data_IF_174303966274
#
_entry.id   IF_174303966274
#
_cell.length_a   1.000
_cell.length_b   1.000
_cell.length_c   1.000
_cell.angle_alpha   90.00
_cell.angle_beta   90.00
_cell.angle_gamma   90.00
#
_symmetry.space_group_name_H-M   'P 1'
#
loop_
_entity.id
_entity.type
_entity.pdbx_description
1 polymer ?
#
# COMPACT_ATOMS: atom_id res chain seq x y z
N UNK A 1 44.46 4.15 -64.74
CA UNK A 1 44.33 5.11 -63.19
C UNK A 1 42.45 4.98 -62.67
N UNK A 2 42.27 3.97 -61.73
CA UNK A 2 41.33 3.93 -60.81
C UNK A 2 40.19 4.88 -61.29
N UNK A 3 39.67 3.81 -61.35
CA UNK A 3 37.85 3.15 -60.21
C UNK A 3 37.05 4.30 -59.79
N UNK A 4 35.92 4.38 -59.82
CA UNK A 4 35.12 3.24 -59.69
C UNK A 4 33.65 3.81 -59.29
N UNK A 5 32.73 2.97 -59.64
CA UNK A 5 31.24 2.53 -59.84
C UNK A 5 30.15 3.13 -59.01
N UNK A 6 29.17 3.57 -59.24
CA UNK A 6 27.75 3.56 -58.53
C UNK A 6 27.53 3.93 -57.37
N UNK A 7 26.40 4.67 -56.99
CA UNK A 7 25.35 4.48 -55.29
C UNK A 7 24.54 5.45 -55.44
N UNK A 8 23.49 5.33 -55.74
CA UNK A 8 21.97 5.80 -55.44
C UNK A 8 22.00 5.24 -53.99
N UNK A 9 21.76 6.55 -53.10
CA UNK A 9 21.45 6.20 -51.99
C UNK A 9 20.11 6.70 -52.00
N UNK A 10 18.91 5.62 -51.47
CA UNK A 10 17.41 5.80 -51.06
C UNK A 10 17.75 6.98 -49.87
N UNK A 11 16.70 7.84 -49.69
CA UNK A 11 16.68 8.90 -48.68
C UNK A 11 15.72 8.17 -47.53
N UNK A 12 16.38 7.48 -46.72
CA UNK A 12 16.22 6.76 -45.52
C UNK A 12 15.65 8.31 -44.22
N UNK A 13 13.77 8.00 -44.23
CA UNK A 13 13.23 8.56 -43.19
C UNK A 13 13.57 8.52 -42.01
N UNK A 14 14.36 9.16 -41.39
CA UNK A 14 14.91 8.91 -40.14
C UNK A 14 13.46 8.84 -38.80
N UNK A 15 13.88 7.41 -38.50
CA UNK A 15 12.69 7.56 -37.69
C UNK A 15 12.95 8.58 -36.46
N UNK A 16 12.44 9.40 -36.38
CA UNK A 16 12.59 10.22 -35.05
C UNK A 16 11.75 9.98 -33.91
N UNK A 17 12.39 8.94 -33.27
CA UNK A 17 12.43 8.79 -31.86
C UNK A 17 12.19 9.90 -31.16
N UNK A 18 10.92 10.54 -30.85
CA UNK A 18 10.91 11.46 -30.25
C UNK A 18 11.42 10.86 -28.65
N UNK A 19 12.68 11.69 -28.40
CA UNK A 19 13.23 11.49 -26.87
C UNK A 19 12.19 12.58 -26.11
N UNK A 20 11.05 11.91 -25.78
CA UNK A 20 10.19 12.68 -24.66
C UNK A 20 10.75 12.15 -22.90
N UNK A 21 12.27 12.30 -22.99
CA UNK A 21 12.80 12.11 -22.11
C UNK A 21 12.67 13.43 -20.87
N UNK A 22 12.02 13.90 -20.22
CA UNK A 22 11.71 14.57 -19.22
C UNK A 22 12.69 13.83 -19.09
N UNK A 23 13.44 14.44 -17.46
CA UNK A 23 14.54 13.57 -16.43
C UNK A 23 13.62 13.18 -15.42
N UNK A 24 13.65 11.76 -15.18
CA UNK A 24 12.55 11.18 -14.10
C UNK A 24 13.64 11.10 -13.12
N UNK A 25 12.87 11.45 -11.72
CA UNK A 25 13.53 11.61 -10.94
C UNK A 25 13.39 10.20 -10.32
N UNK A 26 12.34 8.93 -10.96
CA UNK A 26 12.56 8.00 -9.99
C UNK A 26 13.77 6.87 -9.80
N UNK A 27 13.04 6.01 -9.07
CA UNK A 27 14.68 4.77 -9.49
C UNK A 27 14.84 4.07 -9.83
N UNK A 28 13.54 3.14 -10.03
CA UNK A 28 13.27 2.02 -10.77
C UNK A 28 12.26 2.22 -12.19
N UNK A 29 12.22 2.73 -12.97
CA UNK A 29 10.53 3.00 -14.04
C UNK A 29 10.44 2.11 -15.64
N UNK A 30 9.37 2.19 -15.59
CA UNK A 30 8.99 0.99 -16.54
C UNK A 30 7.98 2.03 -17.36
N UNK A 31 8.18 2.38 -18.89
CA UNK A 31 6.76 3.11 -19.83
C UNK A 31 5.79 1.92 -19.68
N UNK A 32 5.65 0.82 -19.55
CA UNK A 32 4.64 -0.24 -19.39
C UNK A 32 5.33 -0.86 -18.56
N UNK A 33 4.94 -2.66 -18.75
CA UNK A 33 5.24 -3.52 -17.72
C UNK A 33 6.50 -3.85 -16.71
N UNK A 34 6.68 -3.90 -16.06
CA UNK A 34 8.00 -4.22 -14.66
C UNK A 34 7.67 -5.67 -14.46
N UNK A 35 8.69 -6.76 -14.62
CA UNK A 35 9.39 -7.54 -13.79
C UNK A 35 10.42 -7.72 -13.51
N UNK A 36 10.19 -7.79 -11.68
CA UNK A 36 11.51 -8.40 -11.42
C UNK A 36 11.37 -9.96 -10.22
N UNK A 37 12.19 -10.59 -11.11
CA UNK A 37 12.75 -11.57 -10.56
C UNK A 37 14.16 -11.82 -9.53
N UNK A 38 14.29 -10.88 -9.33
CA UNK A 38 15.30 -10.94 -8.15
C UNK A 38 16.52 -10.27 -8.28
N UNK A 39 17.42 -9.69 -7.42
CA UNK A 39 18.37 -8.76 -7.99
C UNK A 39 18.17 -7.99 -5.80
N UNK A 40 19.33 -6.96 -5.63
CA UNK A 40 18.98 -6.34 -4.37
C UNK A 40 19.57 -4.84 -5.02
N UNK A 41 18.32 -3.89 -4.84
CA UNK A 41 18.37 -2.43 -4.68
C UNK A 41 18.07 -1.65 -3.75
N UNK A 42 19.24 -0.69 -3.89
CA UNK A 42 19.37 0.25 -2.90
C UNK A 42 18.74 1.86 -3.25
N UNK A 43 17.21 2.39 -3.37
CA UNK A 43 16.68 3.13 -4.01
C UNK A 43 16.87 4.44 -3.15
N UNK A 44 17.32 5.49 -3.57
CA UNK A 44 16.74 6.60 -3.26
C UNK A 44 16.31 7.79 -4.21
N UNK A 45 15.41 8.08 -4.28
CA UNK A 45 14.81 8.85 -5.72
C UNK A 45 13.89 9.86 -4.50
N UNK A 46 13.70 11.21 -5.48
CA UNK A 46 12.91 12.44 -5.10
C UNK A 46 11.56 12.36 -5.45
N UNK A 47 10.79 10.92 -6.27
CA UNK A 47 9.65 10.67 -6.48
C UNK A 47 9.38 9.20 -6.30
N UNK A 48 8.73 8.36 -7.02
CA UNK A 48 8.97 6.96 -6.40
C UNK A 48 10.02 6.43 -6.64
N UNK A 49 10.27 5.17 -5.96
CA UNK A 49 10.95 4.06 -5.51
C UNK A 49 11.18 3.27 -6.62
N UNK A 50 9.85 2.26 -6.88
CA UNK A 50 9.99 1.87 -8.45
C UNK A 50 8.57 1.94 -9.00
N UNK A 51 8.31 2.24 -10.00
CA UNK A 51 7.60 2.72 -11.22
C UNK A 51 7.37 2.13 -12.44
N UNK A 52 6.09 1.56 -12.52
CA UNK A 52 5.45 1.35 -14.24
C UNK A 52 4.05 2.03 -14.63
N UNK A 53 4.31 2.44 -15.58
CA UNK A 53 3.10 3.02 -16.23
C UNK A 53 2.20 1.72 -16.51
N UNK A 54 2.16 0.54 -15.93
CA UNK A 54 1.52 -0.24 -16.41
C UNK A 54 1.31 -1.00 -14.97
N UNK A 55 1.72 -2.09 -15.39
CA UNK A 55 2.09 -2.89 -13.83
C UNK A 55 3.32 -3.27 -13.73
N UNK A 56 3.27 -4.22 -12.19
CA UNK A 56 4.38 -4.40 -11.30
C UNK A 56 4.19 -5.32 -11.12
N UNK A 57 4.92 -6.59 -11.38
CA UNK A 57 5.13 -8.13 -11.05
C UNK A 57 6.75 -8.49 -9.96
N UNK A 58 6.41 -8.37 -8.69
CA UNK A 58 7.56 -8.72 -8.03
C UNK A 58 7.77 -10.27 -7.56
N UNK A 59 8.64 -10.94 -8.10
CA UNK A 59 8.52 -12.44 -7.85
C UNK A 59 9.71 -13.19 -7.07
N UNK A 60 10.61 -11.86 -6.78
CA UNK A 60 11.88 -12.01 -5.68
C UNK A 60 12.90 -10.53 -5.64
N UNK A 61 13.99 -10.62 -4.62
CA UNK A 61 14.63 -9.90 -4.75
C UNK A 61 14.91 -8.81 -3.29
N UNK A 62 15.70 -8.20 -2.64
CA UNK A 62 15.68 -7.10 -1.86
C UNK A 62 15.85 -5.75 -1.94
N UNK A 63 15.02 -5.37 -1.22
CA UNK A 63 14.90 -3.66 -1.49
C UNK A 63 14.98 -3.13 -0.72
N UNK A 64 16.07 -1.67 -0.63
CA UNK A 64 16.01 -1.11 0.46
C UNK A 64 15.36 0.69 -0.02
N UNK A 65 14.26 1.04 0.47
CA UNK A 65 13.40 1.89 -0.63
C UNK A 65 13.59 3.31 0.50
N UNK A 66 14.19 4.62 -0.28
CA UNK A 66 13.59 5.64 0.46
C UNK A 66 13.80 6.88 -0.46
N UNK A 67 12.37 7.25 -0.55
CA UNK A 67 11.59 7.76 -1.61
C UNK A 67 10.93 9.43 -1.19
N UNK A 68 10.55 10.53 -2.09
CA UNK A 68 9.33 11.67 -1.69
C UNK A 68 7.95 11.17 -2.06
N UNK A 69 8.04 10.11 -3.00
CA UNK A 69 6.33 9.77 -3.55
C UNK A 69 6.26 8.73 -2.98
N UNK A 70 5.74 7.35 -4.12
CA UNK A 70 5.49 5.99 -3.48
C UNK A 70 7.03 5.39 -3.47
N UNK A 71 6.62 4.02 -2.85
CA UNK A 71 7.95 3.27 -2.95
C UNK A 71 7.65 2.33 -3.97
N UNK A 72 6.38 2.14 -3.72
CA UNK A 72 6.30 1.53 -5.62
C UNK A 72 4.92 2.10 -5.84
N UNK A 73 5.00 2.42 -7.09
CA UNK A 73 3.49 2.57 -7.77
C UNK A 73 3.31 2.11 -9.49
N UNK A 74 2.29 1.11 -9.24
CA UNK A 74 1.92 1.40 -10.74
C UNK A 74 0.36 1.27 -11.18
N UNK A 75 0.19 2.08 -12.52
CA UNK A 75 -0.93 2.61 -12.91
C UNK A 75 -1.93 1.56 -12.96
N UNK A 76 -1.60 0.47 -13.09
CA UNK A 76 -2.77 -1.14 -13.04
C UNK A 76 -2.77 -1.56 -12.01
N UNK A 77 -1.46 -2.56 -11.99
CA UNK A 77 -1.45 -3.68 -10.91
C UNK A 77 0.05 -3.71 -10.35
N UNK A 78 0.24 -4.37 -9.51
CA UNK A 78 1.11 -4.78 -8.33
C UNK A 78 0.96 -5.54 -8.02
N UNK A 79 1.36 -6.91 -8.57
CA UNK A 79 1.58 -8.02 -8.06
C UNK A 79 3.20 -8.01 -7.11
N UNK A 80 3.00 -8.58 -5.65
CA UNK A 80 4.33 -8.84 -4.70
C UNK A 80 4.12 -10.53 -4.67
N UNK A 81 4.74 -11.79 -4.97
CA UNK A 81 4.33 -13.02 -4.80
C UNK A 81 5.85 -13.44 -3.83
N UNK A 82 6.76 -13.15 -3.79
CA UNK A 82 7.79 -13.23 -3.13
C UNK A 82 8.71 -11.71 -3.14
N UNK A 83 9.66 -11.53 -2.10
CA UNK A 83 10.73 -10.55 -2.03
C UNK A 83 10.99 -10.22 -0.54
N UNK A 84 12.07 -9.68 -0.25
CA UNK A 84 12.09 -8.53 1.03
C UNK A 84 11.67 -7.27 0.61
N UNK A 85 11.03 -6.53 1.20
CA UNK A 85 10.96 -5.11 0.50
C UNK A 85 11.15 -4.43 1.34
N UNK A 86 11.63 -3.81 1.97
CA UNK A 86 11.80 -2.72 3.30
C UNK A 86 11.84 -0.78 2.66
N UNK A 87 10.53 -0.30 2.54
CA UNK A 87 10.44 0.83 2.71
C UNK A 87 10.84 1.82 3.89
N UNK A 88 11.73 3.07 3.54
CA UNK A 88 11.70 3.29 5.16
C UNK A 88 11.17 5.01 5.07
N UNK A 89 11.00 5.26 4.01
CA UNK A 89 10.29 7.06 3.71
C UNK A 89 9.41 6.38 2.25
N UNK A 90 8.47 6.86 2.26
CA UNK A 90 7.39 7.38 1.28
C UNK A 90 6.15 8.26 1.61
N UNK A 91 5.42 8.94 0.52
CA UNK A 91 4.40 9.51 0.90
C UNK A 91 3.11 8.24 1.38
N UNK A 92 3.23 7.46 -0.08
CA UNK A 92 2.51 6.39 -0.19
C UNK A 92 3.31 4.92 -0.29
N UNK A 93 3.03 3.58 0.68
CA UNK A 93 3.75 2.54 0.50
C UNK A 93 4.01 1.65 -0.80
N UNK A 94 2.68 1.08 -1.19
CA UNK A 94 2.62 0.44 -2.35
C UNK A 94 1.70 1.31 -3.19
N UNK A 95 1.06 1.61 -3.95
CA UNK A 95 -0.15 2.41 -4.38
C UNK A 95 -0.21 1.54 -6.35
N UNK A 96 -1.41 0.94 -6.22
CA UNK A 96 -1.95 0.74 -7.82
C UNK A 96 -3.53 0.82 -7.90
N UNK A 97 -4.18 0.46 -9.07
CA UNK A 97 -5.23 -0.08 -9.14
C UNK A 97 -6.04 -0.71 -8.40
N UNK A 98 -4.82 -2.00 -8.47
CA UNK A 98 -5.02 -3.53 -8.26
C UNK A 98 -3.58 -3.47 -7.23
N UNK A 99 -3.73 -3.90 -6.55
CA UNK A 99 -3.05 -4.55 -5.29
C UNK A 99 -2.80 -5.81 -4.71
N UNK A 100 -2.04 -6.74 -5.40
CA UNK A 100 -2.39 -8.29 -4.66
C UNK A 100 -0.84 -8.77 -4.52
N UNK A 101 -0.76 -8.75 -3.23
CA UNK A 101 0.40 -9.50 -2.33
C UNK A 101 -0.31 -10.90 -1.97
N UNK A 102 0.38 -11.54 -2.82
CA UNK A 102 0.58 -13.19 -2.55
C UNK A 102 1.74 -13.91 -1.70
N UNK A 103 2.78 -13.14 -1.24
CA UNK A 103 4.15 -13.50 -0.52
C UNK A 103 4.72 -12.16 -0.01
N UNK A 104 6.19 -12.45 0.37
CA UNK A 104 7.31 -11.75 0.07
C UNK A 104 7.12 -11.44 2.25
N UNK A 105 8.08 -10.48 2.34
CA UNK A 105 8.32 -10.10 3.69
C UNK A 105 8.35 -8.52 3.15
N UNK A 106 7.59 -7.95 3.87
CA UNK A 106 7.04 -6.18 3.31
C UNK A 106 7.26 -5.34 4.44
N UNK A 107 8.04 -4.55 4.90
CA UNK A 107 8.06 -3.73 5.89
C UNK A 107 8.02 -2.04 4.80
N UNK A 108 7.16 -1.24 5.58
CA UNK A 108 6.85 -0.13 4.83
C UNK A 108 6.56 1.50 6.20
N UNK A 109 7.43 2.25 6.03
CA UNK A 109 6.74 3.42 6.44
C UNK A 109 6.10 4.79 5.63
N UNK A 110 5.12 5.07 5.31
CA UNK A 110 4.34 6.03 4.89
C UNK A 110 3.90 6.99 5.57
N UNK A 111 4.24 8.33 4.84
CA UNK A 111 3.52 9.74 5.60
C UNK A 111 2.12 10.07 5.13
N UNK A 112 1.27 9.44 3.87
CA UNK A 112 -0.05 8.90 3.85
C UNK A 112 0.12 7.63 3.92
N UNK A 113 -0.71 7.08 3.16
CA UNK A 113 -1.44 5.73 2.85
C UNK A 113 -0.28 4.95 2.50
N UNK A 114 -0.18 3.51 3.92
CA UNK A 114 0.46 2.34 3.65
C UNK A 114 0.02 1.56 2.17
N UNK A 115 -1.14 0.76 1.90
CA UNK A 115 -1.41 0.61 0.86
C UNK A 115 -2.20 1.22 0.32
N UNK A 116 -2.30 1.76 -0.54
CA UNK A 116 -3.16 2.46 -2.04
C UNK A 116 -3.84 1.56 -2.60
N UNK A 117 -5.02 1.64 -2.94
CA UNK A 117 -5.89 1.08 -3.93
C UNK A 117 -7.05 2.65 -4.75
N UNK A 118 -6.23 3.48 -5.09
CA UNK A 118 -6.77 4.07 -5.76
C UNK A 118 -6.38 4.34 -7.73
N UNK A 119 -5.27 3.62 -7.88
CA UNK A 119 -5.53 4.19 -9.37
C UNK A 119 -4.93 5.18 -10.02
N UNK A 120 -4.24 5.39 -10.50
CA UNK A 120 -4.40 6.44 -11.51
C UNK A 120 -2.75 6.70 -12.63
N UNK A 121 -2.74 7.58 -13.17
CA UNK A 121 -1.60 8.22 -13.66
C UNK A 121 -0.90 8.80 -12.46
N UNK A 122 0.44 8.65 -12.52
CA UNK A 122 1.58 10.20 -11.68
C UNK A 122 1.07 10.62 -11.68
N UNK A 123 0.92 12.16 -11.48
CA UNK A 123 1.04 13.21 -11.79
C UNK A 123 1.65 14.21 -10.78
N UNK A 124 2.94 13.84 -9.87
CA UNK A 124 3.77 14.44 -9.00
C UNK A 124 4.96 14.35 -9.76
N UNK A 125 5.41 13.95 -10.96
CA UNK A 125 6.97 13.91 -11.45
C UNK A 125 6.82 15.41 -12.68
N UNK A 126 6.36 16.55 -12.09
CA UNK A 126 6.51 17.76 -13.26
C UNK A 126 7.00 18.71 -12.62
N UNK A 127 8.43 18.75 -12.46
CA UNK A 127 9.07 19.84 -12.09
C UNK A 127 8.89 21.22 -12.93
N UNK A 128 7.75 21.94 -12.07
CA UNK A 128 7.45 22.99 -12.97
C UNK A 128 5.13 23.01 -12.36
N UNK A 129 5.38 23.41 -11.66
CA UNK A 129 4.18 24.12 -11.47
C UNK A 129 3.58 25.08 -11.78
N UNK A 130 4.14 25.65 -12.86
CA UNK A 130 3.85 26.97 -13.36
C UNK A 130 2.95 27.21 -14.86
N UNK A 131 2.01 25.83 -15.27
CA UNK A 131 1.47 26.41 -16.66
C UNK A 131 0.03 25.88 -16.44
N UNK A 132 -0.60 25.45 -15.39
CA UNK A 132 -1.94 25.51 -15.74
C UNK A 132 -2.82 27.13 -15.48
N UNK A 133 -2.21 27.91 -14.25
CA UNK A 133 -3.20 29.21 -14.80
C UNK A 133 -2.99 30.00 -15.92
N UNK A 134 -3.36 29.84 -16.44
CA UNK A 134 -3.67 30.93 -17.99
C UNK A 134 -4.58 31.78 -17.44
N UNK A 135 -4.14 33.17 -17.51
CA UNK A 135 -4.59 34.30 -16.90
C UNK A 135 -5.91 34.58 -18.38
N UNK A 136 -7.14 34.24 -18.07
CA UNK A 136 -8.08 34.81 -18.88
C UNK A 136 -8.86 33.81 -19.50
N UNK A 137 -8.52 32.95 -19.43
CA UNK A 137 -9.33 31.81 -20.07
C UNK A 137 -10.87 31.07 -19.06
N UNK A 138 -11.64 31.25 -19.29
CA UNK A 138 -12.81 30.63 -19.27
C UNK A 138 -13.10 28.99 -18.75
N UNK A 139 -13.26 28.64 -17.18
CA UNK A 139 -13.21 27.67 -16.97
C UNK A 139 -14.06 26.25 -18.02
N UNK A 140 -12.79 25.70 -18.36
CA UNK A 140 -12.97 24.44 -18.83
C UNK A 140 -13.34 23.50 -17.83
N UNK A 141 -14.52 23.13 -17.68
CA UNK A 141 -14.50 21.52 -17.35
C UNK A 141 -14.93 20.90 -18.84
N UNK A 142 -14.01 19.66 -17.98
CA UNK A 142 -13.04 19.06 -19.49
C UNK A 142 -12.65 17.83 -19.31
N UNK A 143 -12.43 17.27 -17.81
CA UNK A 143 -12.36 15.35 -18.10
C UNK A 143 -13.11 15.44 -16.81
N UNK A 144 -14.72 14.70 -16.63
CA UNK A 144 -14.95 13.95 -14.97
C UNK A 144 -13.89 12.88 -15.07
N UNK A 145 -12.69 12.82 -14.40
CA UNK A 145 -12.80 11.75 -13.97
C UNK A 145 -14.01 10.80 -12.77
N UNK A 146 -14.60 9.98 -13.23
CA UNK A 146 -15.17 9.41 -12.64
C UNK A 146 -14.39 8.59 -11.54
N UNK A 147 -14.66 9.06 -9.67
CA UNK A 147 -13.91 8.31 -8.80
C UNK A 147 -14.45 7.16 -9.65
N UNK A 148 -14.64 6.16 -9.69
CA UNK A 148 -15.04 4.48 -9.59
C UNK A 148 -14.97 4.10 -8.58
N UNK A 149 -15.14 3.66 -7.69
CA UNK A 149 -15.26 2.46 -6.37
C UNK A 149 -14.61 1.59 -7.00
N UNK A 150 -13.41 1.12 -7.52
CA UNK A 150 -12.88 -0.08 -8.28
C UNK A 150 -11.60 -0.52 -7.89
N UNK A 151 -10.50 0.46 -6.89
CA UNK A 151 -9.60 -0.03 -6.66
C UNK A 151 -9.51 -1.29 -5.71
N UNK A 152 -8.97 -2.02 -5.52
CA UNK A 152 -8.94 -3.59 -4.96
C UNK A 152 -7.58 -3.69 -4.41
N UNK A 153 -7.57 -4.71 -3.14
CA UNK A 153 -6.21 -4.44 -2.51
C UNK A 153 -6.78 -6.30 -1.86
N UNK A 154 -5.86 -7.00 -2.25
CA UNK A 154 -6.25 -8.85 -2.10
C UNK A 154 -4.63 -8.70 -1.23
N UNK A 155 -4.99 -9.65 -0.14
CA UNK A 155 -3.53 -10.40 0.49
C UNK A 155 -4.30 -11.39 1.08
N UNK A 156 -3.49 -12.59 -0.08
CA UNK A 156 -3.54 -13.93 0.28
C UNK A 156 -2.88 -14.60 0.65
N UNK A 157 -1.32 -13.84 1.03
CA UNK A 157 -0.25 -14.54 2.02
C UNK A 157 1.02 -13.24 2.44
N UNK A 158 2.27 -13.75 2.86
CA UNK A 158 2.98 -12.74 3.02
C UNK A 158 3.56 -12.34 4.74
N UNK A 159 4.50 -11.66 4.84
CA UNK A 159 4.33 -10.82 6.07
C UNK A 159 4.70 -9.46 5.63
N UNK A 160 3.87 -8.61 6.13
CA UNK A 160 3.38 -7.52 5.74
C UNK A 160 3.63 -6.09 7.16
N UNK A 161 3.89 -5.57 7.39
CA UNK A 161 4.37 -4.69 8.20
C UNK A 161 3.71 -3.02 7.94
N UNK A 162 3.18 -2.62 8.29
CA UNK A 162 2.64 -1.61 7.51
C UNK A 162 2.72 -0.52 8.70
N UNK A 163 3.47 0.66 8.81
CA UNK A 163 3.37 2.15 9.44
C UNK A 163 2.61 3.05 9.18
N UNK A 164 1.97 3.75 8.96
CA UNK A 164 1.64 4.97 7.97
C UNK A 164 0.59 5.78 9.19
N UNK A 165 0.89 7.16 8.64
CA UNK A 165 0.50 8.32 9.14
C UNK A 165 -1.09 8.96 8.03
N UNK A 166 -0.97 8.59 7.37
CA UNK A 166 -2.45 8.31 6.61
C UNK A 166 -3.08 7.11 6.46
N UNK A 167 -4.77 6.20 5.97
CA UNK A 167 -4.78 5.19 6.13
C UNK A 167 -3.71 4.27 6.13
N UNK A 168 -4.00 3.58 6.81
CA UNK A 168 -3.21 1.72 6.87
C UNK A 168 -3.32 1.26 5.71
N UNK A 169 -4.60 1.07 5.44
CA UNK A 169 -5.11 0.43 3.90
C UNK A 169 -5.74 0.69 3.30
N UNK A 170 -6.06 1.32 2.74
CA UNK A 170 -6.90 2.14 1.70
C UNK A 170 -7.40 2.00 0.23
N UNK A 171 -8.39 1.76 0.29
CA UNK A 171 -9.08 1.05 -0.94
C UNK A 171 -10.35 2.06 -1.47
N UNK A 172 -10.24 2.41 -2.71
CA UNK A 172 -11.48 3.11 -3.40
C UNK A 172 -12.37 1.60 -4.27
N UNK A 173 -12.46 0.83 -3.62
CA UNK A 173 -13.32 -0.32 -3.95
C UNK A 173 -13.50 -1.39 -2.74
N UNK A 174 -12.66 -2.28 -3.06
CA UNK A 174 -12.77 -3.83 -1.83
C UNK A 174 -11.31 -4.35 -1.30
N UNK A 175 -11.53 -4.61 -0.04
CA UNK A 175 -10.13 -4.97 0.32
C UNK A 175 -10.43 -6.35 0.81
N UNK A 176 -9.64 -7.80 0.61
CA UNK A 176 -9.88 -9.21 0.85
C UNK A 176 -8.72 -9.52 1.26
N UNK A 177 -8.53 -10.35 2.45
CA UNK A 177 -7.78 -10.85 3.36
C UNK A 177 -7.67 -12.51 3.34
N UNK A 178 -7.35 -13.21 2.69
CA UNK A 178 -7.13 -14.85 2.48
C UNK A 178 -6.38 -15.65 3.55
N UNK A 179 -5.39 -14.73 3.73
CA UNK A 179 -3.84 -15.42 4.19
C UNK A 179 -3.11 -14.20 4.34
N UNK A 180 -1.88 -14.93 5.24
CA UNK A 180 -0.39 -13.98 5.40
C UNK A 180 -0.83 -13.67 6.93
N UNK A 181 0.57 -12.79 7.20
CA UNK A 181 0.91 -11.94 8.30
C UNK A 181 0.33 -10.73 8.01
N UNK A 182 -0.54 -9.94 8.59
CA UNK A 182 -1.02 -8.16 8.44
C UNK A 182 -0.91 -7.60 9.94
N UNK A 183 0.34 -6.82 9.80
CA UNK A 183 -0.01 -5.50 10.95
C UNK A 183 0.12 -4.29 10.18
N UNK A 184 -0.22 -3.67 11.01
CA UNK A 184 -1.09 -2.15 10.55
C UNK A 184 -0.86 -1.35 12.01
N UNK A 185 0.01 -0.23 11.67
CA UNK A 185 -0.28 1.01 12.89
C UNK A 185 -0.39 2.08 12.22
N UNK A 186 -0.54 2.59 12.65
CA UNK A 186 -1.39 3.75 12.71
C UNK A 186 -2.91 4.02 11.74
N UNK A 187 -3.80 4.94 11.50
CA UNK A 187 -2.92 6.37 11.91
C UNK A 187 -3.01 6.56 13.35
N UNK A 188 -2.01 7.93 13.88
CA UNK A 188 -2.45 8.77 15.08
C UNK A 188 -3.32 9.88 14.96
N UNK A 189 -4.01 9.87 14.05
CA UNK A 189 -4.53 11.18 13.65
C UNK A 189 -6.23 10.86 13.72
N UNK A 190 -7.41 11.24 13.65
CA UNK A 190 -9.03 10.71 13.69
C UNK A 190 -9.18 11.16 12.48
N UNK A 191 -8.59 11.29 11.33
CA UNK A 191 -9.13 12.10 9.75
C UNK A 191 -8.98 11.04 9.00
N UNK A 192 -8.61 9.64 9.57
CA UNK A 192 -7.85 8.53 8.53
C UNK A 192 -7.87 7.39 9.61
N UNK A 193 -7.74 5.93 9.33
CA UNK A 193 -8.25 4.93 10.03
C UNK A 193 -7.54 3.80 9.33
N UNK A 194 -7.39 2.59 10.26
CA UNK A 194 -6.46 1.78 9.99
C UNK A 194 -6.97 0.43 8.61
N UNK A 195 -7.84 0.69 8.60
CA UNK A 195 -8.44 0.25 7.37
C UNK A 195 -10.14 1.04 6.36
N UNK A 196 -9.68 1.88 5.45
CA UNK A 196 -10.46 2.02 4.77
C UNK A 196 -11.23 1.43 3.30
N UNK A 197 -12.31 1.67 2.89
CA UNK A 197 -12.55 1.21 2.03
C UNK A 197 -14.01 1.61 1.67
N UNK A 198 -14.58 1.65 0.62
CA UNK A 198 -15.57 1.99 -0.01
C UNK A 198 -16.66 1.05 -0.40
N UNK A 199 -16.18 -0.09 -0.62
CA UNK A 199 -17.38 -0.99 -0.78
C UNK A 199 -17.71 -2.52 0.30
N UNK A 200 -16.71 -2.92 0.53
CA UNK A 200 -16.59 -3.92 1.36
C UNK A 200 -15.24 -4.12 1.48
N UNK A 201 -14.60 -4.66 3.06
CA UNK A 201 -13.29 -5.73 3.41
C UNK A 201 -14.27 -6.86 4.44
N UNK A 202 -12.66 -7.65 3.51
CA UNK A 202 -13.47 -8.96 4.21
C UNK A 202 -12.35 -9.98 4.59
N UNK A 203 -12.75 -10.68 5.54
CA UNK A 203 -11.39 -11.58 6.04
C UNK A 203 -11.76 -12.93 6.24
N UNK A 204 -11.53 -14.06 5.57
CA UNK A 204 -11.32 -14.89 5.00
C UNK A 204 -10.38 -16.20 5.77
N UNK A 205 -9.64 -15.66 5.97
CA UNK A 205 -7.86 -16.23 6.46
C UNK A 205 -7.10 -15.25 7.14
N UNK A 206 -5.70 -15.98 7.87
CA UNK A 206 -4.74 -14.87 8.27
C UNK A 206 -5.12 -13.94 9.58
N UNK A 207 -3.42 -13.93 9.79
CA UNK A 207 -4.24 -12.88 10.74
C UNK A 207 -3.72 -11.51 10.60
N UNK A 208 -4.50 -10.75 11.20
CA UNK A 208 -4.30 -9.02 11.21
C UNK A 208 -4.53 -8.82 12.33
N UNK A 209 -3.39 -7.52 12.87
CA UNK A 209 -3.49 -6.35 13.56
C UNK A 209 -3.43 -5.14 13.56
N UNK A 210 -4.71 -4.72 13.53
CA UNK A 210 -4.66 -3.06 13.35
C UNK A 210 -4.57 -2.35 14.84
N UNK A 211 -3.38 -1.25 14.71
CA UNK A 211 -3.89 -0.21 15.66
C UNK A 211 -4.11 1.25 15.21
N UNK A 212 -4.64 2.01 15.70
CA UNK A 212 -4.94 3.43 15.26
C UNK A 212 -5.89 4.55 15.69
N UNK A 213 -6.01 5.29 14.99
CA UNK A 213 -6.97 6.04 15.74
C UNK A 213 -8.55 5.41 15.77
N UNK A 214 -9.06 6.67 16.81
CA UNK A 214 -10.79 6.19 17.08
C UNK A 214 -11.75 7.46 16.03
N UNK A 215 -11.45 8.20 14.82
CA UNK A 215 -12.40 9.22 14.60
C UNK A 215 -13.10 8.56 13.27
N UNK A 216 -12.48 7.91 12.63
CA UNK A 216 -12.51 7.18 11.41
C UNK A 216 -12.45 5.94 11.26
N UNK A 217 -12.46 5.15 12.30
CA UNK A 217 -12.45 3.76 12.24
C UNK A 217 -13.81 3.01 12.13
N UNK A 218 -13.17 1.97 11.03
CA UNK A 218 -14.03 1.24 10.50
C UNK A 218 -13.52 -0.60 10.89
N UNK A 219 -13.95 -1.53 10.55
CA UNK A 219 -14.11 -2.92 10.91
C UNK A 219 -13.87 -3.72 9.56
N UNK A 220 -13.86 -4.85 9.08
CA UNK A 220 -14.28 -5.68 8.31
C UNK A 220 -15.70 -5.45 8.28
N UNK A 221 -16.26 -5.29 6.76
CA UNK A 221 -17.59 -6.00 6.46
C UNK A 221 -18.24 -7.02 7.24
N UNK A 222 -17.36 -8.45 6.28
CA UNK A 222 -17.70 -9.36 6.66
C UNK A 222 -15.94 -10.69 6.89
N UNK A 223 -16.63 -11.56 7.39
CA UNK A 223 -15.15 -12.24 8.24
C UNK A 223 -16.25 -13.89 8.58
N UNK A 224 -15.08 -14.54 7.77
CA UNK A 224 -15.47 -16.52 7.95
C UNK A 224 -14.63 -16.75 9.55
N UNK A 225 -13.61 -16.10 9.62
CA UNK A 225 -12.70 -16.22 11.11
C UNK A 225 -13.28 -14.78 12.22
N UNK A 226 -12.78 -14.95 13.33
CA UNK A 226 -13.68 -13.88 14.18
C UNK A 226 -12.45 -13.04 14.58
N UNK A 227 -13.50 -11.65 14.63
CA UNK A 227 -12.73 -10.11 14.58
C UNK A 227 -13.07 -9.43 15.90
N UNK A 228 -12.00 -9.06 16.41
CA UNK A 228 -12.34 -8.13 18.03
C UNK A 228 -11.68 -7.14 17.58
N UNK A 229 -12.69 -6.04 17.11
CA UNK A 229 -12.74 -4.52 17.19
C UNK A 229 -13.32 -3.64 18.41
N UNK A 230 -12.20 -2.94 19.04
CA UNK A 230 -12.29 -2.29 20.33
C UNK A 230 -12.44 -1.11 20.46
N UNK A 231 -12.75 0.04 20.51
CA UNK A 231 -11.53 1.30 21.15
C UNK A 231 -11.47 0.81 22.87
N UNK A 232 -10.00 0.87 22.77
CA UNK A 232 -9.15 0.89 23.86
C UNK A 232 -8.95 1.99 24.43
N UNK A 233 -9.26 3.34 23.91
CA UNK A 233 -9.22 4.41 24.52
C UNK A 233 -7.48 5.15 24.53
N UNK A 234 -7.53 6.08 24.85
CA UNK A 234 -6.02 6.80 24.19
C UNK A 234 -4.74 6.11 24.97
N UNK A 235 -3.73 5.44 23.73
CA UNK A 235 -2.81 4.48 24.48
C UNK A 235 -1.88 5.46 24.27
N UNK A 236 -0.47 5.21 24.86
CA UNK A 236 0.59 5.46 24.74
C UNK A 236 1.37 4.88 23.70
N UNK A 237 2.17 4.89 22.51
CA UNK A 237 3.31 4.06 22.10
C UNK A 237 3.82 2.75 23.10
N UNK A 238 3.84 2.07 22.59
CA UNK A 238 5.01 1.14 23.05
C UNK A 238 3.82 0.41 24.24
N UNK A 239 2.50 0.70 24.20
CA UNK A 239 1.84 -0.33 24.89
C UNK A 239 1.47 -1.66 24.31
N UNK A 240 1.39 -2.55 25.25
CA UNK A 240 1.27 -4.28 24.61
C UNK A 240 0.18 -3.95 24.56
N UNK A 241 -0.42 -4.87 23.73
CA UNK A 241 -2.17 -5.60 23.56
C UNK A 241 -1.62 -6.49 23.69
N UNK A 242 -2.20 -8.25 23.94
CA UNK A 242 -2.55 -9.28 24.17
C UNK A 242 -3.95 -9.37 24.33
N UNK A 243 -4.47 -10.90 23.31
CA UNK A 243 -5.25 -11.63 23.38
C UNK A 243 -5.31 -13.04 23.72
N UNK A 244 -5.79 -13.23 24.49
CA UNK A 244 -5.99 -14.48 25.44
C UNK A 244 -7.37 -15.33 25.06
N UNK A 245 -7.34 -16.83 25.02
CA UNK A 245 -8.59 -17.62 24.90
C UNK A 245 -8.66 -17.64 26.77
N UNK A 246 -9.89 -18.56 26.57
CA UNK A 246 -10.30 -18.81 28.28
C UNK A 246 -9.52 -19.57 29.06
N UNK A 247 -8.83 -20.22 28.57
CA UNK A 247 -7.56 -20.82 29.54
C UNK A 247 -6.99 -20.42 30.18
N UNK A 248 -6.46 -18.91 29.13
CA UNK A 248 -5.09 -17.88 29.22
C UNK A 248 -4.03 -18.09 28.52
N UNK A 249 -4.00 -18.84 27.69
CA UNK A 249 -3.12 -18.51 26.50
C UNK A 249 -3.02 -17.60 25.77
N UNK A 250 -2.35 -17.09 25.57
CA UNK A 250 -2.04 -15.61 24.33
C UNK A 250 -2.27 -16.19 22.99
N UNK A 251 -3.14 -15.76 22.10
CA UNK A 251 -3.44 -16.21 20.98
C UNK A 251 -2.04 -15.27 20.16
N UNK A 252 -2.81 -13.71 20.35
CA UNK A 252 -2.11 -12.64 19.61
C UNK A 252 -1.18 -11.61 20.56
N UNK A 253 -0.59 -11.20 20.32
CA UNK A 253 0.47 -9.73 21.11
C UNK A 253 1.38 -9.34 20.08
N UNK A 254 0.97 -7.73 20.27
CA UNK A 254 1.63 -6.62 19.54
C UNK A 254 1.68 -5.92 20.46
N UNK A 255 3.03 -4.64 20.09
CA UNK A 255 3.47 -3.26 21.31
C UNK A 255 3.51 -2.60 20.17
N UNK A 256 2.66 -1.77 19.54
CA UNK A 256 2.62 -0.81 18.54
C UNK A 256 4.02 0.23 19.05
N UNK A 257 4.31 0.89 17.92
CA UNK A 257 5.31 2.09 17.65
C UNK A 257 4.62 3.33 18.15
N UNK A 258 2.76 3.20 17.42
CA UNK A 258 2.62 4.78 17.82
C UNK A 258 1.57 4.65 18.65
N UNK A 259 0.94 5.60 18.90
CA UNK A 259 0.01 5.78 19.92
C UNK A 259 -0.97 5.20 19.20
N UNK A 260 -2.29 4.86 20.32
CA UNK A 260 -3.88 4.23 19.20
C UNK A 260 -4.78 4.10 20.41
N UNK A 261 -5.73 4.37 19.61
CA UNK A 261 -7.32 4.81 20.53
C UNK A 261 -8.14 2.94 20.25
N UNK A 262 -7.63 2.48 19.12
CA UNK A 262 -8.68 1.26 18.50
C UNK A 262 -7.68 0.12 18.43
N UNK A 263 -8.26 -1.11 18.62
CA UNK A 263 -7.48 -2.16 18.25
C UNK A 263 -8.16 -3.27 17.53
N UNK A 264 -7.95 -3.79 16.11
CA UNK A 264 -8.50 -4.81 15.45
C UNK A 264 -7.77 -5.81 15.17
N UNK A 265 -8.38 -6.85 15.58
CA UNK A 265 -7.33 -8.32 16.33
C UNK A 265 -8.43 -9.14 15.08
N UNK A 266 -7.87 -10.70 14.27
CA UNK A 266 -8.40 -11.48 13.40
C UNK A 266 -7.37 -12.48 13.59
N UNK A 267 -7.67 -13.78 13.58
CA UNK A 267 -6.29 -14.60 13.12
C UNK A 267 -7.40 -16.27 12.90
N UNK A 268 -6.97 -16.79 12.16
CA UNK A 268 -7.54 -18.42 12.40
C UNK A 268 -8.40 -19.27 13.47
N UNK A 269 -7.28 -18.76 14.66
CA UNK A 269 -8.14 -19.31 15.80
C UNK A 269 -8.75 -18.72 16.63
N UNK A 270 -9.25 -17.27 15.94
CA UNK A 270 -10.83 -16.70 16.12
C UNK A 270 -11.13 -17.44 15.70
N UNK A 271 -12.88 -17.48 16.64
CA UNK A 271 -14.04 -18.36 16.39
C UNK A 271 -14.63 -16.70 16.30
N UNK A 272 -15.74 -16.83 15.70
CA UNK A 272 -16.89 -16.25 15.79
C UNK A 272 -18.11 -16.33 17.07
N UNK A 273 -18.61 -15.31 17.83
CA UNK A 273 -19.10 -15.67 19.14
C UNK A 273 -18.64 -16.37 20.39
N UNK A 274 -17.33 -16.57 20.37
CA UNK A 274 -16.56 -16.75 21.32
C UNK A 274 -16.35 -15.15 22.41
N UNK A 275 -15.59 -15.89 23.41
CA UNK A 275 -15.46 -14.68 24.18
C UNK A 275 -13.95 -15.15 24.92
N UNK A 276 -13.30 -13.91 24.64
CA UNK A 276 -11.50 -13.82 24.98
C UNK A 276 -11.34 -12.43 26.31
N UNK A 277 -10.18 -12.73 26.71
CA UNK A 277 -9.50 -11.63 27.68
C UNK A 277 -8.50 -10.65 26.69
N UNK A 278 -8.97 -9.62 26.26
CA UNK A 278 -7.97 -8.79 25.89
C UNK A 278 -7.48 -7.80 26.82
N UNK A 279 -5.92 -7.71 26.80
CA UNK A 279 -5.20 -6.93 27.89
C UNK A 279 -4.58 -5.42 26.92
N UNK A 280 -4.52 -4.38 27.26
CA UNK A 280 -4.42 -2.77 27.07
C UNK A 280 -3.34 -2.99 28.09
N UNK A 281 -2.13 -2.88 27.82
CA UNK A 281 -1.36 -2.73 29.09
C UNK A 281 -1.48 -2.86 30.09
N UNK A 282 -2.33 -2.71 31.29
CA UNK A 282 -2.43 -3.04 32.29
C UNK A 282 -3.94 -3.63 32.19
N UNK A 283 -4.99 -3.09 31.90
CA UNK A 283 -6.48 -2.84 31.52
C UNK A 283 -6.93 -4.39 30.98
N UNK A 284 -7.39 -4.98 31.43
CA UNK A 284 -7.97 -6.42 31.31
C UNK A 284 -9.96 -5.93 30.87
N UNK A 285 -10.28 -6.50 29.55
CA UNK A 285 -11.54 -7.11 29.31
C UNK A 285 -12.27 -8.16 28.62
N UNK A 286 -13.25 -8.82 29.00
CA UNK A 286 -13.78 -9.40 27.99
C UNK A 286 -14.13 -9.04 26.97
N UNK A 287 -13.87 -9.70 25.54
CA UNK A 287 -14.68 -9.37 24.91
C UNK A 287 -14.75 -10.19 24.00
N UNK A 288 -15.67 -10.37 23.16
CA UNK A 288 -16.95 -11.33 21.91
C UNK A 288 -16.53 -11.34 21.09
N UNK A 289 -15.47 -12.33 20.08
CA UNK A 289 -15.12 -12.41 18.61
C UNK A 289 -16.75 -11.55 17.80
N UNK A 290 -16.61 -10.97 16.79
CA UNK A 290 -17.82 -10.74 15.56
C UNK A 290 -17.74 -11.82 14.89
#
# INVERSE_FOLDING_TARGET
MVSSTEGTSEASTADETGDDSSTSMKGLKAAGNMLISGGTFTINSADDGVHANASITVNGGTFEVATGDDGFHADETLTVTAGSINITESYEGLEALELNIAGGDISLVADDDGLNAAGGVDSSGTEGGRDAMVPGGRGGMGQGTSFSSNGSITISGGNLYVNASGDGIDSNGTLTITGGYTVVVGPTQGDTSTLDYDVSATIAGGTFIGTGASGMAQSFSDAEQGVVAVSAGSQEAGTTVTLSDQNGNALLSCTPELSFDVVILSSPDLVSGETYTLAVGSATADVEAG
#
